data_IF_560047575079
#
_entry.id   IF_560047575079
#
_cell.length_a   1.000
_cell.length_b   1.000
_cell.length_c   1.000
_cell.angle_alpha   90.00
_cell.angle_beta   90.00
_cell.angle_gamma   90.00
#
_symmetry.space_group_name_H-M   'P 1'
#
loop_
_entity.id
_entity.type
_entity.pdbx_description
1 polymer ?
#
# COMPACT_ATOMS: atom_id res chain seq x y z
N UNK A 1 -0.41 11.32 -46.62
CA UNK A 1 -1.89 12.51 -46.85
C UNK A 1 -2.50 11.40 -46.32
N UNK A 2 -3.53 10.94 -45.20
CA UNK A 2 -4.33 9.97 -45.15
C UNK A 2 -5.35 10.84 -43.99
N UNK A 3 -6.45 10.93 -44.46
CA UNK A 3 -8.46 11.25 -44.04
C UNK A 3 -8.04 10.60 -42.90
N UNK A 4 -8.72 10.48 -41.69
CA UNK A 4 -9.67 10.62 -40.66
C UNK A 4 -9.88 11.48 -39.47
N UNK A 5 -10.89 12.01 -40.00
CA UNK A 5 -11.95 12.68 -39.32
C UNK A 5 -12.63 11.60 -38.64
N UNK A 6 -12.80 12.10 -37.26
CA UNK A 6 -13.77 11.81 -36.29
C UNK A 6 -14.73 12.94 -35.84
N UNK A 7 -15.35 13.25 -36.09
CA UNK A 7 -16.63 14.01 -35.73
C UNK A 7 -17.22 13.53 -34.63
N UNK A 8 -16.98 14.82 -33.31
CA UNK A 8 -18.15 14.48 -32.10
C UNK A 8 -19.40 15.70 -32.52
N UNK A 9 -20.89 14.95 -32.96
CA UNK A 9 -21.91 15.75 -33.35
C UNK A 9 -22.36 16.01 -31.97
N UNK A 10 -22.32 17.14 -31.23
CA UNK A 10 -23.10 17.80 -30.82
C UNK A 10 -24.30 17.53 -30.81
N UNK A 11 -25.12 16.78 -29.42
CA UNK A 11 -26.62 16.57 -29.56
C UNK A 11 -27.29 17.70 -28.29
N UNK A 12 -27.23 18.92 -28.45
CA UNK A 12 -28.20 19.42 -27.50
C UNK A 12 -29.63 19.18 -27.62
N UNK A 13 -30.28 18.21 -26.42
CA UNK A 13 -31.50 18.48 -26.36
C UNK A 13 -32.30 18.96 -25.23
N UNK A 14 -32.36 19.91 -25.42
CA UNK A 14 -33.53 20.79 -23.91
C UNK A 14 -33.93 20.13 -22.88
N UNK A 15 -33.47 20.26 -21.77
CA UNK A 15 -33.65 20.07 -20.16
C UNK A 15 -34.98 20.49 -19.94
N UNK A 16 -35.94 20.21 -19.94
CA UNK A 16 -37.07 20.48 -18.92
C UNK A 16 -36.36 20.35 -17.59
N UNK A 17 -36.59 21.01 -17.03
CA UNK A 17 -36.50 20.27 -15.33
C UNK A 17 -37.35 19.32 -15.04
N UNK A 18 -36.79 18.33 -14.21
CA UNK A 18 -37.84 17.32 -13.74
C UNK A 18 -38.83 17.59 -13.17
N UNK A 19 -40.26 17.38 -12.58
CA UNK A 19 -41.12 17.65 -11.33
C UNK A 19 -39.75 16.47 -10.33
N UNK A 20 -40.17 16.72 -9.43
CA UNK A 20 -40.24 15.79 -8.12
C UNK A 20 -40.95 14.61 -8.35
N UNK A 21 -40.24 13.19 -8.65
CA UNK A 21 -40.95 11.69 -8.71
C UNK A 21 -40.14 11.34 -7.49
N UNK A 22 -40.89 11.02 -6.72
CA UNK A 22 -41.34 10.12 -5.25
C UNK A 22 -41.32 8.88 -5.97
N UNK A 23 -39.95 7.73 -6.07
CA UNK A 23 -39.56 6.40 -6.37
C UNK A 23 -39.73 5.59 -5.42
N UNK A 24 -41.13 5.33 -4.71
CA UNK A 24 -41.59 3.96 -3.88
C UNK A 24 -41.14 2.73 -4.92
N UNK A 25 -40.15 2.68 -4.75
CA UNK A 25 -39.50 1.09 -5.07
C UNK A 25 -39.65 -0.17 -3.90
N UNK A 26 -39.91 -1.02 -4.24
CA UNK A 26 -40.66 -1.87 -3.95
C UNK A 26 -39.30 -2.08 -2.67
N UNK A 27 -39.25 -2.92 -1.33
CA UNK A 27 -38.51 -3.35 -0.23
C UNK A 27 -37.02 -3.96 -0.33
N UNK A 28 -37.17 -4.67 -1.45
CA UNK A 28 -35.69 -5.24 -1.57
C UNK A 28 -34.90 -4.41 -2.74
N UNK A 29 -35.04 -3.77 -3.31
CA UNK A 29 -34.91 -3.07 -4.66
C UNK A 29 -34.11 -1.48 -4.48
N UNK A 30 -34.51 -1.10 -3.56
CA UNK A 30 -34.06 0.24 -2.89
C UNK A 30 -32.65 0.53 -2.70
N UNK A 31 -31.89 0.94 -3.90
CA UNK A 31 -29.87 1.24 -3.93
C UNK A 31 -29.69 2.16 -2.68
N UNK A 32 -30.75 2.90 -2.57
CA UNK A 32 -29.93 4.19 -1.60
C UNK A 32 -30.08 3.03 0.04
N UNK A 33 -31.16 3.10 0.43
CA UNK A 33 -31.68 1.71 1.28
C UNK A 33 -30.16 0.71 1.39
N UNK A 34 -30.18 -0.13 0.32
CA UNK A 34 -29.02 -1.07 0.53
C UNK A 34 -27.50 0.26 1.02
N UNK A 35 -27.38 0.93 0.46
CA UNK A 35 -26.28 1.67 0.52
C UNK A 35 -26.13 2.70 1.66
N UNK A 36 -27.41 2.91 2.50
CA UNK A 36 -27.47 3.39 4.43
C UNK A 36 -26.94 1.96 4.83
N UNK A 37 -27.25 0.65 4.85
CA UNK A 37 -27.40 -0.24 5.38
C UNK A 37 -25.74 -0.84 5.59
N UNK A 38 -25.24 -0.86 4.22
CA UNK A 38 -23.42 -0.88 4.04
C UNK A 38 -22.64 -0.07 5.13
N UNK A 39 -22.84 1.30 4.79
CA UNK A 39 -22.65 2.34 5.57
C UNK A 39 -22.63 2.28 6.72
N UNK A 40 -23.58 2.05 7.59
CA UNK A 40 -23.93 1.42 9.06
C UNK A 40 -23.36 0.29 9.52
N UNK A 41 -23.37 -0.55 8.58
CA UNK A 41 -22.20 -2.04 8.83
C UNK A 41 -20.74 -1.73 8.83
N UNK A 42 -20.05 -0.13 8.56
CA UNK A 42 -18.97 -0.22 8.93
C UNK A 42 -18.56 1.10 9.56
N UNK A 43 -19.95 1.31 10.52
CA UNK A 43 -19.80 2.58 11.55
C UNK A 43 -19.98 3.83 10.70
N UNK A 44 -20.62 4.01 9.44
CA UNK A 44 -21.25 5.16 8.97
C UNK A 44 -22.05 5.68 8.99
N UNK A 45 -22.65 6.96 9.43
CA UNK A 45 -23.73 7.78 9.56
C UNK A 45 -24.26 8.12 7.92
N UNK A 46 -25.34 8.59 7.68
CA UNK A 46 -25.74 9.07 6.65
C UNK A 46 -25.11 10.47 6.20
N UNK A 47 -24.37 10.31 5.12
CA UNK A 47 -23.56 11.78 5.32
C UNK A 47 -24.52 12.90 4.01
N UNK A 48 -25.63 13.13 3.86
CA UNK A 48 -26.24 13.63 3.39
C UNK A 48 -26.62 15.15 3.60
N UNK A 49 -26.34 14.76 5.18
CA UNK A 49 -26.65 16.71 5.73
C UNK A 49 -25.11 17.05 5.33
N UNK A 50 -23.97 16.43 5.49
CA UNK A 50 -22.83 16.79 5.29
C UNK A 50 -22.69 17.27 3.91
N UNK A 51 -22.90 16.50 2.99
CA UNK A 51 -22.61 16.46 1.37
C UNK A 51 -23.57 16.89 0.74
N UNK A 52 -24.85 16.91 0.78
CA UNK A 52 -25.82 18.13 -0.13
C UNK A 52 -25.49 19.41 -0.07
N UNK A 53 -25.42 19.89 1.29
CA UNK A 53 -25.52 22.08 1.11
C UNK A 53 -24.04 21.84 -0.01
N UNK A 54 -22.98 20.78 -0.16
CA UNK A 54 -22.31 21.18 -1.72
C UNK A 54 -22.83 20.57 -2.97
N UNK A 55 -23.11 19.54 -2.96
CA UNK A 55 -23.58 18.78 -4.00
C UNK A 55 -24.33 17.57 -2.95
N UNK A 56 -25.98 17.30 -3.58
CA UNK A 56 -26.73 16.60 -3.06
C UNK A 56 -26.52 15.06 -4.18
N UNK A 57 -26.09 15.44 -5.75
CA UNK A 57 -25.36 14.65 -6.04
C UNK A 57 -24.30 13.65 -5.79
N UNK A 58 -23.53 14.20 -5.35
CA UNK A 58 -22.14 13.33 -4.65
C UNK A 58 -22.85 12.52 -3.72
N UNK A 59 -23.32 13.33 -2.64
CA UNK A 59 -23.96 12.02 -1.82
C UNK A 59 -24.89 10.98 -2.17
N UNK A 60 -25.64 11.63 -2.90
CA UNK A 60 -26.60 10.35 -3.39
C UNK A 60 -25.61 9.13 -4.49
N UNK A 61 -24.85 9.78 -5.35
CA UNK A 61 -23.65 8.82 -5.73
C UNK A 61 -23.29 7.75 -4.79
N UNK A 62 -22.45 8.54 -3.72
CA UNK A 62 -21.80 7.93 -2.74
C UNK A 62 -22.42 6.62 -1.99
N UNK A 63 -23.88 7.14 -1.83
CA UNK A 63 -25.20 6.05 -1.04
C UNK A 63 -25.22 5.02 -1.85
N UNK A 64 -25.99 5.83 -3.06
CA UNK A 64 -26.80 4.41 -3.95
C UNK A 64 -25.65 3.87 -4.67
N UNK A 65 -24.59 3.99 -5.28
CA UNK A 65 -23.77 3.64 -6.34
C UNK A 65 -22.74 3.09 -5.61
N UNK A 66 -21.99 3.42 -4.99
CA UNK A 66 -20.29 3.40 -4.34
C UNK A 66 -20.91 2.24 -3.14
N UNK A 67 -22.10 2.66 -1.74
CA UNK A 67 -22.15 1.90 -1.04
C UNK A 67 -23.13 0.67 -1.77
N UNK A 68 -23.88 1.30 -2.39
CA UNK A 68 -25.75 1.05 -2.33
C UNK A 68 -25.69 -0.91 -3.53
N UNK A 69 -24.40 -0.07 -4.75
CA UNK A 69 -24.42 -0.94 -6.02
C UNK A 69 -23.04 -1.47 -6.19
N UNK A 70 -21.92 -1.48 -5.03
CA UNK A 70 -20.77 -1.93 -4.81
C UNK A 70 -20.37 -2.29 -3.94
N UNK A 71 -20.48 -1.57 -2.43
CA UNK A 71 -19.95 -2.10 -0.97
C UNK A 71 -21.04 -3.25 -1.00
N UNK A 72 -22.37 -3.24 -0.75
CA UNK A 72 -23.26 -4.11 -0.73
C UNK A 72 -23.43 -5.36 -1.26
N UNK A 73 -23.17 -5.62 -2.10
CA UNK A 73 -23.08 -6.67 -3.30
C UNK A 73 -22.45 -8.21 -2.08
N UNK A 74 -22.98 -9.47 -2.48
CA UNK A 74 -22.85 -9.98 -1.77
C UNK A 74 -21.37 -11.09 -1.92
N UNK A 75 -21.49 -11.11 -2.82
CA UNK A 75 -20.15 -12.10 -3.58
C UNK A 75 -18.57 -11.47 -2.48
N UNK A 76 -18.43 -10.63 -1.83
CA UNK A 76 -17.43 -10.43 -0.67
C UNK A 76 -18.63 -10.13 0.36
N UNK A 77 -17.72 -10.24 1.94
CA UNK A 77 -18.06 -9.51 3.07
C UNK A 77 -17.95 -8.10 3.37
N UNK A 78 -18.54 -7.91 3.78
CA UNK A 78 -18.31 -6.13 4.75
C UNK A 78 -16.79 -6.46 5.18
N UNK A 79 -16.57 -7.41 6.21
CA UNK A 79 -15.29 -7.59 6.70
C UNK A 79 -14.13 -7.44 5.42
N UNK A 80 -14.53 -8.31 4.40
CA UNK A 80 -13.19 -8.29 3.41
C UNK A 80 -13.24 -7.24 2.69
N UNK A 81 -14.16 -6.04 2.35
CA UNK A 81 -14.34 -4.89 1.92
C UNK A 81 -13.69 -4.11 2.71
N UNK A 82 -13.71 -4.18 3.92
CA UNK A 82 -12.88 -2.94 4.94
C UNK A 82 -11.35 -3.10 4.95
N UNK A 83 -10.65 -4.58 4.71
CA UNK A 83 -9.41 -4.88 4.47
C UNK A 83 -8.93 -4.16 2.95
N UNK A 84 -9.16 -4.65 2.05
CA UNK A 84 -9.26 -3.68 1.03
C UNK A 84 -9.20 -2.45 0.77
N UNK A 85 -10.07 -1.69 1.45
CA UNK A 85 -10.31 -0.02 1.59
C UNK A 85 -9.31 0.29 2.45
N UNK A 86 -8.84 -0.41 3.63
CA UNK A 86 -7.87 -0.14 4.42
C UNK A 86 -6.67 0.01 3.47
N UNK A 87 -6.28 -1.09 2.63
CA UNK A 87 -5.03 -1.30 1.94
C UNK A 87 -5.10 -0.09 0.97
N UNK A 88 -6.13 -0.05 0.35
CA UNK A 88 -5.59 0.87 -0.48
C UNK A 88 -5.27 2.32 -0.81
N UNK A 89 -6.29 2.66 0.55
CA UNK A 89 -5.99 3.79 0.87
C UNK A 89 -4.89 4.16 1.77
N UNK A 90 -4.50 3.42 2.54
CA UNK A 90 -3.23 2.86 3.09
C UNK A 90 -1.70 3.67 1.77
N UNK A 91 -1.99 2.44 0.86
CA UNK A 91 -0.99 2.81 -0.18
C UNK A 91 -1.18 4.13 -0.97
N UNK A 92 -2.20 4.58 -0.75
CA UNK A 92 -2.36 5.38 -1.50
C UNK A 92 -1.85 7.20 -0.70
N UNK A 93 -1.94 7.33 0.13
CA UNK A 93 -1.53 8.04 2.05
C UNK A 93 -1.50 9.36 1.70
N UNK A 94 -3.14 10.04 0.85
CA UNK A 94 -3.80 11.28 0.33
C UNK A 94 -4.57 11.21 1.07
N UNK A 95 -5.79 10.56 1.68
CA UNK A 95 -7.14 10.74 2.36
C UNK A 95 -6.71 10.16 3.86
N UNK A 96 -6.46 10.69 4.71
CA UNK A 96 -5.88 10.56 5.89
C UNK A 96 -7.33 10.34 6.92
N UNK A 97 -8.54 11.40 6.45
CA UNK A 97 -9.71 10.98 7.17
C UNK A 97 -10.96 9.34 6.26
N UNK A 98 -10.43 9.65 5.18
CA UNK A 98 -10.90 7.79 4.71
C UNK A 98 -10.11 6.80 5.66
N UNK A 99 -8.89 6.95 5.55
CA UNK A 99 -8.29 5.86 6.21
C UNK A 99 -8.62 5.82 7.71
N UNK A 100 -9.13 6.94 8.36
CA UNK A 100 -9.62 6.99 9.58
C UNK A 100 -10.72 6.47 9.92
N UNK A 101 -11.87 6.58 8.86
CA UNK A 101 -13.34 5.97 8.88
C UNK A 101 -12.82 4.20 8.80
N UNK A 102 -12.14 3.89 7.69
CA UNK A 102 -12.30 2.56 7.37
C UNK A 102 -11.09 1.95 8.70
N UNK A 103 -10.58 2.10 9.36
CA UNK A 103 -9.36 1.73 10.36
C UNK A 103 -10.77 1.37 10.83
N UNK A 104 -11.73 2.63 11.47
CA UNK A 104 -12.91 2.48 12.37
C UNK A 104 -14.08 1.37 12.30
N UNK A 105 -14.36 1.02 10.27
CA UNK A 105 -15.10 -0.19 9.84
C UNK A 105 -14.40 -1.28 10.06
N UNK A 106 -13.01 -1.29 9.84
CA UNK A 106 -12.56 -2.66 10.57
C UNK A 106 -12.73 -3.17 11.41
N UNK A 107 -13.33 -2.47 12.88
CA UNK A 107 -13.07 -2.78 13.94
C UNK A 107 -14.62 -3.00 13.89
N UNK A 108 -15.44 -2.36 13.66
CA UNK A 108 -17.10 -2.30 13.34
C UNK A 108 -17.21 -3.74 12.52
N UNK A 109 -16.76 -4.32 11.81
CA UNK A 109 -16.52 -5.87 11.28
C UNK A 109 -16.01 -6.31 11.58
N UNK A 110 -15.33 -6.60 12.68
CA UNK A 110 -14.81 -7.76 13.38
C UNK A 110 -13.30 -8.31 13.34
N UNK A 111 -12.63 -6.97 12.86
CA UNK A 111 -11.64 -7.16 12.85
C UNK A 111 -10.59 -6.79 14.11
N UNK A 112 -9.35 -7.58 14.67
CA UNK A 112 -8.94 -7.47 15.92
C UNK A 112 -7.76 -6.04 15.58
N UNK A 113 -7.11 -5.38 16.47
CA UNK A 113 -6.31 -4.12 16.18
C UNK A 113 -4.91 -5.14 15.54
N UNK A 114 -4.71 -6.06 16.26
CA UNK A 114 -3.59 -6.77 15.51
C UNK A 114 -3.73 -6.71 14.04
N UNK A 115 -4.90 -7.53 13.67
CA UNK A 115 -5.17 -7.36 11.80
C UNK A 115 -5.07 -6.58 11.30
N UNK A 116 -5.44 -5.48 11.68
CA UNK A 116 -5.89 -3.77 11.55
C UNK A 116 -4.20 -3.66 11.23
N UNK A 117 -3.19 -3.79 12.40
CA UNK A 117 -1.92 -3.13 12.57
C UNK A 117 -1.17 -4.18 10.77
N UNK A 118 -1.11 -5.12 11.36
CA UNK A 118 -0.91 -6.15 10.47
C UNK A 118 -0.87 -6.23 9.01
N UNK A 119 -2.23 -4.95 9.04
CA UNK A 119 -2.91 -4.85 7.11
C UNK A 119 -1.63 -3.32 6.99
N UNK A 120 -1.80 -2.61 7.84
CA UNK A 120 -0.81 -1.31 7.68
C UNK A 120 0.71 -1.64 7.36
N UNK A 121 1.08 -2.82 8.06
CA UNK A 121 2.47 -2.55 8.61
C UNK A 121 2.75 -3.34 6.99
N UNK A 122 1.93 -4.16 6.01
CA UNK A 122 2.21 -4.84 4.93
C UNK A 122 2.46 -3.96 4.10
N UNK A 123 2.01 -2.43 4.30
CA UNK A 123 2.29 -1.63 3.31
C UNK A 123 3.71 -0.99 2.80
N UNK A 124 4.54 -1.51 3.88
CA UNK A 124 6.15 -1.30 3.77
C UNK A 124 6.84 -1.71 2.26
N UNK A 125 6.34 -2.75 2.23
CA UNK A 125 7.12 -3.65 0.71
C UNK A 125 6.10 -2.80 -0.63
N UNK A 126 4.89 -2.13 -0.59
CA UNK A 126 4.59 -1.82 -1.64
C UNK A 126 4.29 -0.64 -1.85
N UNK A 127 4.61 0.05 -0.50
CA UNK A 127 4.10 1.62 -0.49
C UNK A 127 4.95 2.08 0.03
N UNK A 128 6.33 1.41 0.58
CA UNK A 128 7.49 2.04 1.23
C UNK A 128 7.09 2.17 2.89
N UNK A 129 8.32 2.86 4.12
CA UNK A 129 8.07 2.81 5.23
C UNK A 129 6.52 4.10 5.66
N UNK A 130 7.40 5.42 4.47
CA UNK A 130 6.84 6.21 4.84
C UNK A 130 4.46 6.14 5.18
N UNK A 131 4.09 5.14 4.21
CA UNK A 131 2.63 5.28 4.12
C UNK A 131 2.27 4.08 5.72
N UNK A 132 2.83 3.45 5.32
CA UNK A 132 3.45 2.14 6.74
C UNK A 132 3.11 3.24 8.49
N UNK A 133 4.32 4.35 8.60
CA UNK A 133 4.37 4.90 9.64
C UNK A 133 2.99 5.73 9.83
N UNK A 134 3.09 6.24 8.61
CA UNK A 134 1.52 7.10 9.06
C UNK A 134 0.04 6.61 9.16
N UNK A 135 0.13 5.60 8.46
CA UNK A 135 -1.13 4.85 8.66
C UNK A 135 -0.88 4.34 10.07
N UNK A 136 -0.26 3.48 10.42
CA UNK A 136 0.33 2.91 12.34
C UNK A 136 -0.27 4.34 13.03
N UNK A 137 0.72 5.16 13.04
CA UNK A 137 0.34 6.26 13.78
C UNK A 137 -1.15 7.07 13.69
N UNK A 138 -1.98 6.75 12.99
CA UNK A 138 -3.08 7.23 12.95
C UNK A 138 -4.07 6.02 13.45
N UNK A 139 -4.04 4.53 13.03
CA UNK A 139 -4.72 3.87 13.63
C UNK A 139 -4.50 4.05 15.10
N UNK A 140 -3.47 4.48 16.18
CA UNK A 140 -2.60 4.54 17.37
C UNK A 140 -3.85 5.64 17.85
N UNK A 141 -4.53 6.62 17.26
CA UNK A 141 -5.21 7.44 17.65
C UNK A 141 -6.27 6.90 17.86
N UNK A 142 -7.26 5.79 16.50
CA UNK A 142 -8.18 5.73 16.35
C UNK A 142 -8.40 4.69 17.56
N UNK A 143 -7.31 3.99 17.68
CA UNK A 143 -7.35 2.88 18.80
C UNK A 143 -7.20 3.63 20.37
N UNK A 144 -6.79 4.72 20.90
CA UNK A 144 -6.45 5.27 22.22
C UNK A 144 -8.38 5.92 22.26
N UNK A 145 -9.02 6.92 21.19
CA UNK A 145 -9.77 7.19 21.24
C UNK A 145 -11.11 6.38 21.31
N UNK A 146 -10.55 4.95 21.45
CA UNK A 146 -11.71 3.79 21.55
C UNK A 146 -11.18 2.97 22.88
N UNK A 147 -10.22 3.55 23.52
CA UNK A 147 -10.03 2.91 24.54
C UNK A 147 -9.14 1.54 24.39
N UNK A 148 -8.60 1.30 23.02
CA UNK A 148 -8.29 -0.31 22.51
C UNK A 148 -6.85 -0.28 23.56
N UNK A 149 -6.17 -1.56 23.33
CA UNK A 149 -4.87 -1.38 23.71
C UNK A 149 -4.32 -2.46 23.04
N UNK A 150 -3.15 -2.04 21.84
CA UNK A 150 -2.62 -3.00 21.44
C UNK A 150 -1.15 -3.93 22.15
N UNK A 151 -1.09 -5.02 22.00
CA UNK A 151 -0.28 -6.39 22.81
C UNK A 151 1.57 -5.48 22.15
N UNK A 152 1.81 -6.00 23.00
CA UNK A 152 3.47 -4.71 22.46
C UNK A 152 4.40 -6.37 22.11
N UNK A 153 4.03 -7.42 21.89
CA UNK A 153 5.07 -8.49 21.22
C UNK A 153 5.32 -8.20 20.07
N UNK A 154 6.28 -8.83 19.67
CA UNK A 154 7.04 -8.85 18.21
C UNK A 154 6.12 -9.95 17.49
N UNK A 155 5.66 -9.01 16.14
CA UNK A 155 5.40 -10.33 15.19
C UNK A 155 6.44 -10.50 14.04
N UNK A 156 7.47 -10.75 14.41
CA UNK A 156 9.07 -10.98 13.43
C UNK A 156 8.28 -12.94 13.84
N UNK A 157 8.98 -13.30 12.47
CA UNK A 157 8.80 -14.77 12.08
C UNK A 157 9.74 -15.65 12.79
N UNK A 158 9.63 -16.88 13.16
CA UNK A 158 10.57 -17.68 13.89
C UNK A 158 11.35 -18.83 13.10
N UNK A 159 12.82 -17.93 12.70
CA UNK A 159 12.99 -18.81 11.86
C UNK A 159 14.47 -17.79 10.81
N UNK A 160 14.81 -18.46 9.70
CA UNK A 160 16.07 -17.85 9.24
C UNK A 160 15.48 -17.10 7.77
N UNK A 161 15.39 -15.85 7.78
CA UNK A 161 14.40 -14.94 6.92
C UNK A 161 14.87 -15.47 5.49
N UNK A 162 15.94 -15.97 5.17
CA UNK A 162 15.72 -16.80 3.59
C UNK A 162 15.60 -17.65 3.48
N UNK A 163 15.44 -18.43 4.49
CA UNK A 163 14.61 -19.90 4.59
C UNK A 163 13.00 -19.84 4.64
N UNK A 164 13.06 -18.45 5.29
CA UNK A 164 11.15 -18.27 5.27
C UNK A 164 10.97 -17.59 3.78
N UNK A 165 11.87 -16.73 3.02
CA UNK A 165 11.49 -16.34 1.87
C UNK A 165 11.71 -17.02 0.72
N UNK A 166 12.41 -18.08 0.62
CA UNK A 166 11.98 -18.85 -0.21
C UNK A 166 11.02 -19.84 -0.22
N UNK A 167 10.65 -20.30 0.79
CA UNK A 167 9.01 -21.11 1.45
C UNK A 167 8.09 -20.28 1.26
N UNK A 168 8.07 -18.97 1.46
CA UNK A 168 6.63 -18.21 1.15
C UNK A 168 6.79 -18.26 -0.40
N UNK A 169 7.63 -17.47 -1.36
CA UNK A 169 7.61 -17.14 -2.59
C UNK A 169 7.15 -18.34 -3.12
N UNK A 170 7.68 -19.63 -2.93
CA UNK A 170 7.47 -21.25 -3.45
C UNK A 170 6.21 -21.35 -3.43
N UNK A 171 5.23 -20.83 -1.67
CA UNK A 171 3.57 -21.18 -1.54
C UNK A 171 2.73 -20.38 -2.36
N UNK A 172 3.29 -18.86 -2.76
CA UNK A 172 2.45 -18.37 -3.74
C UNK A 172 3.08 -17.88 -4.87
N UNK A 173 4.04 -18.36 -5.40
CA UNK A 173 4.55 -17.45 -6.57
C UNK A 173 4.52 -18.59 -7.71
N UNK A 174 4.22 -19.88 -7.98
CA UNK A 174 4.23 -20.82 -8.95
C UNK A 174 5.47 -20.54 -9.90
N UNK A 175 4.95 -20.32 -11.72
CA UNK A 175 5.94 -20.32 -12.32
C UNK A 175 6.99 -18.89 -12.32
N UNK A 176 6.10 -17.75 -11.78
CA UNK A 176 7.03 -16.75 -11.43
C UNK A 176 8.31 -16.90 -10.32
N UNK A 177 7.74 -17.54 -9.13
CA UNK A 177 8.83 -18.53 -8.32
C UNK A 177 9.60 -18.80 -9.01
N UNK A 178 9.50 -19.60 -9.60
CA UNK A 178 10.34 -20.54 -10.81
C UNK A 178 11.33 -19.24 -11.78
N UNK A 179 10.82 -18.31 -12.41
CA UNK A 179 11.84 -17.38 -13.02
C UNK A 179 12.62 -16.74 -12.38
N UNK A 180 11.95 -16.14 -11.08
CA UNK A 180 12.69 -15.67 -10.52
C UNK A 180 13.89 -16.46 -9.53
N UNK A 181 13.57 -17.41 -8.92
CA UNK A 181 14.88 -18.52 -8.61
C UNK A 181 16.04 -18.56 -9.69
N UNK A 182 15.57 -19.17 -10.95
CA UNK A 182 16.63 -19.23 -12.03
C UNK A 182 17.54 -17.78 -11.99
N UNK A 183 17.03 -16.91 -12.04
CA UNK A 183 17.68 -15.54 -12.14
C UNK A 183 18.69 -15.62 -10.60
N UNK A 184 18.02 -15.67 -9.51
CA UNK A 184 18.94 -15.43 -8.21
C UNK A 184 20.29 -16.75 -8.38
N UNK A 185 19.66 -17.67 -8.86
CA UNK A 185 20.74 -18.77 -8.86
C UNK A 185 22.35 -18.84 -9.96
N UNK A 186 21.65 -18.70 -11.28
CA UNK A 186 22.97 -17.90 -12.18
C UNK A 186 22.65 -15.94 -12.17
N UNK A 187 22.45 -15.40 -11.25
CA UNK A 187 23.27 -14.77 -10.91
C UNK A 187 23.04 -13.52 -12.13
N UNK A 188 22.00 -13.79 -12.73
CA UNK A 188 21.79 -13.02 -14.31
C UNK A 188 20.91 -11.52 -14.23
N UNK A 189 20.47 -11.21 -12.58
CA UNK A 189 19.28 -10.49 -11.78
C UNK A 189 20.52 -9.29 -12.35
N UNK A 190 19.77 -7.71 -12.00
CA UNK A 190 20.67 -6.17 -12.16
C UNK A 190 21.39 -6.39 -10.66
N UNK A 191 20.91 -6.85 -9.56
CA UNK A 191 21.49 -6.74 -8.29
C UNK A 191 21.05 -7.59 -7.39
N UNK A 192 22.55 -8.45 -6.58
CA UNK A 192 22.06 -9.44 -6.08
C UNK A 192 21.48 -8.96 -4.90
N UNK A 193 21.91 -8.11 -4.45
CA UNK A 193 21.20 -7.07 -3.22
C UNK A 193 20.00 -6.90 -3.30
N UNK A 194 19.52 -6.87 -4.12
CA UNK A 194 17.93 -6.46 -4.36
C UNK A 194 17.67 -7.64 -4.55
N UNK A 195 17.88 -9.13 -4.99
CA UNK A 195 17.57 -10.70 -4.72
C UNK A 195 17.63 -10.84 -3.22
N UNK A 196 18.34 -10.48 -2.25
CA UNK A 196 18.51 -10.95 -0.96
C UNK A 196 17.36 -10.47 -0.42
N UNK A 197 17.44 -8.75 -0.46
CA UNK A 197 16.28 -7.75 0.60
C UNK A 197 14.63 -8.42 -0.19
N UNK A 198 14.46 -8.89 -1.81
CA UNK A 198 13.56 -9.41 -1.70
C UNK A 198 13.29 -10.81 -0.43
N UNK A 199 13.71 -11.29 -0.69
CA UNK A 199 13.90 -12.94 -0.12
C UNK A 199 13.83 -12.47 1.08
N UNK A 200 14.54 -12.25 1.78
CA UNK A 200 14.90 -11.69 2.96
C UNK A 200 14.09 -10.57 4.18
N UNK A 201 13.77 -9.38 3.82
CA UNK A 201 12.74 -8.76 4.47
C UNK A 201 11.35 -8.98 3.71
N UNK A 202 11.60 -8.75 2.31
CA UNK A 202 10.25 -8.67 1.62
C UNK A 202 8.94 -10.38 2.18
N UNK A 203 10.06 -10.70 1.85
CA UNK A 203 8.96 -12.98 2.18
C UNK A 203 9.25 -13.12 3.30
N UNK A 204 10.73 -13.05 3.76
CA UNK A 204 10.92 -13.75 4.91
C UNK A 204 10.52 -13.11 6.06
N UNK A 205 10.73 -11.68 6.23
CA UNK A 205 10.05 -11.18 7.23
C UNK A 205 8.95 -10.70 7.10
N UNK A 206 8.46 -9.77 6.39
CA UNK A 206 7.38 -8.66 6.27
C UNK A 206 6.35 -9.91 5.68
N UNK A 207 5.93 -10.78 4.84
CA UNK A 207 5.09 -11.92 4.47
C UNK A 207 5.22 -12.95 5.31
N UNK A 208 5.80 -13.60 6.12
CA UNK A 208 5.49 -14.43 7.19
C UNK A 208 5.51 -14.17 8.66
N UNK A 209 5.19 -12.60 8.86
CA UNK A 209 4.89 -12.02 10.28
C UNK A 209 3.19 -12.98 10.58
N UNK A 210 2.78 -13.12 11.51
CA UNK A 210 1.83 -13.97 12.36
C UNK A 210 0.57 -12.47 12.71
N UNK A 211 -0.74 -12.60 12.57
CA UNK A 211 -1.26 -11.85 13.10
C UNK A 211 -2.36 -11.25 11.72
N UNK A 212 -2.25 -11.61 10.43
CA UNK A 212 -2.96 -11.49 9.20
C UNK A 212 -2.79 -12.77 8.57
N UNK A 213 -4.23 -13.48 8.12
CA UNK A 213 -3.91 -14.65 7.45
C UNK A 213 -3.20 -14.61 5.89
N UNK A 214 -2.61 -15.61 5.94
CA UNK A 214 -2.11 -15.50 4.65
C UNK A 214 -2.67 -15.19 3.41
N UNK A 215 -4.33 -15.73 3.55
CA UNK A 215 -4.84 -15.70 2.18
C UNK A 215 -5.60 -14.07 2.62
N UNK A 216 -6.17 -13.62 3.31
CA UNK A 216 -6.03 -12.04 3.53
C UNK A 216 -5.23 -11.20 3.13
N UNK A 217 -3.57 -11.51 3.34
CA UNK A 217 -2.33 -10.68 2.99
C UNK A 217 -2.38 -10.59 1.67
N UNK A 218 -3.00 -11.84 0.74
CA UNK A 218 -2.71 -11.89 -0.63
C UNK A 218 -3.99 -10.97 -1.36
N UNK A 219 -5.08 -10.46 -0.48
CA UNK A 219 -6.10 -9.96 -1.13
C UNK A 219 -5.52 -8.50 -0.25
N UNK A 220 -5.65 -8.27 0.56
CA UNK A 220 -4.94 -6.98 1.04
C UNK A 220 -3.53 -6.29 0.18
N UNK A 221 -3.19 -7.36 -0.72
CA UNK A 221 -1.55 -7.40 -1.99
C UNK A 221 -2.80 -6.66 -2.63
N UNK A 222 -3.07 -7.50 -3.40
CA UNK A 222 -3.76 -7.52 -4.89
C UNK A 222 -4.18 -5.62 -4.86
N UNK A 223 -5.26 -5.58 -3.64
CA UNK A 223 -5.94 -4.44 -4.22
C UNK A 223 -4.55 -3.22 -3.97
N UNK A 224 -3.38 -3.39 -2.82
CA UNK A 224 -2.26 -2.06 -3.19
C UNK A 224 -1.76 -2.10 -4.61
N UNK A 225 -1.52 -3.35 -5.15
CA UNK A 225 -0.86 -3.34 -6.43
C UNK A 225 -1.83 -2.66 -7.51
N UNK A 226 -2.99 -2.55 -7.62
CA UNK A 226 -4.10 -2.48 -8.51
C UNK A 226 -3.96 -0.67 -8.18
N UNK A 227 -4.18 -0.63 -7.00
CA UNK A 227 -3.86 1.24 -6.23
C UNK A 227 -2.43 1.86 -6.73
N UNK A 228 -1.68 1.34 -6.71
CA UNK A 228 -0.59 1.56 -7.40
C UNK A 228 -0.51 2.00 -9.22
N UNK A 229 -0.55 1.03 -9.59
CA UNK A 229 -1.13 0.76 -10.89
C UNK A 229 0.45 0.81 -12.18
N UNK A 230 0.07 0.40 -13.23
CA UNK A 230 1.21 -0.13 -14.19
C UNK A 230 2.03 -0.94 -13.79
N UNK A 231 1.36 -1.99 -12.91
CA UNK A 231 2.29 -2.96 -12.70
C UNK A 231 1.61 -4.47 -13.18
N UNK A 232 1.34 -4.90 -14.68
CA UNK A 232 0.07 -6.04 -14.39
C UNK A 232 0.86 -7.44 -14.82
N UNK A 233 2.43 -7.76 -14.59
CA UNK A 233 2.65 -8.72 -14.37
C UNK A 233 2.48 -9.14 -12.74
N UNK A 234 2.76 -7.96 -11.90
CA UNK A 234 2.52 -8.21 -10.15
C UNK A 234 0.76 -8.31 -9.98
N UNK A 235 -0.07 -7.52 -10.65
CA UNK A 235 -0.84 -7.53 -10.93
C UNK A 235 -1.37 -8.95 -10.77
N UNK A 236 -1.21 -9.46 -12.09
CA UNK A 236 -0.87 -10.82 -12.48
C UNK A 236 -0.66 -12.35 -11.31
N UNK A 237 0.84 -12.10 -10.82
CA UNK A 237 1.21 -12.62 -10.02
C UNK A 237 0.09 -12.86 -8.76
N UNK A 238 -0.41 -11.82 -7.99
CA UNK A 238 -1.32 -11.51 -7.29
C UNK A 238 -2.06 -12.07 -7.01
N UNK A 239 -3.27 -12.25 -8.66
CA UNK A 239 -4.14 -12.91 -8.77
C UNK A 239 -4.18 -14.60 -8.90
N UNK A 240 -2.68 -15.04 -9.35
CA UNK A 240 -2.60 -16.32 -9.08
C UNK A 240 -2.48 -16.53 -7.31
N UNK A 241 -1.72 -16.04 -6.83
CA UNK A 241 -1.90 -16.14 -5.44
C UNK A 241 -2.64 -16.31 -4.50
N UNK A 242 -3.38 -15.54 -5.02
CA UNK A 242 -5.11 -15.21 -4.33
C UNK A 242 -5.54 -16.81 -4.74
N UNK A 243 -6.07 -17.01 -6.03
CA UNK A 243 -6.22 -18.25 -6.14
C UNK A 243 -5.78 -19.42 -5.75
N UNK A 244 -4.48 -19.46 -5.46
CA UNK A 244 -3.82 -20.68 -4.43
C UNK A 244 -3.70 -20.43 -3.23
N UNK A 245 -4.22 -19.81 -2.19
CA UNK A 245 -4.50 -19.42 -1.29
C UNK A 245 -6.05 -19.49 -0.80
N UNK A 246 -6.65 -19.80 -1.81
CA UNK A 246 -7.99 -20.21 -1.96
C UNK A 246 -9.48 -18.88 -1.84
N UNK A 247 -8.84 -18.13 -2.11
CA UNK A 247 -9.63 -17.13 -3.17
C UNK A 247 -10.94 -17.39 -4.35
N UNK A 248 -11.70 -17.32 -4.47
CA UNK A 248 -12.44 -17.60 -5.65
C UNK A 248 -12.29 -16.35 -6.96
N UNK A 249 -12.67 -16.87 -7.93
CA UNK A 249 -12.59 -15.58 -8.91
C UNK A 249 -13.81 -15.07 -8.62
N UNK A 250 -14.89 -15.19 -8.19
CA UNK A 250 -15.85 -14.41 -7.67
C UNK A 250 -15.59 -13.18 -6.86
N UNK A 251 -14.86 -13.78 -5.66
CA UNK A 251 -14.58 -12.75 -5.39
C UNK A 251 -13.38 -11.92 -5.16
N UNK A 252 -12.54 -12.37 -6.32
CA UNK A 252 -11.59 -11.46 -6.67
C UNK A 252 -12.08 -10.76 -8.31
N UNK A 253 -13.51 -11.21 -8.69
CA UNK A 253 -14.26 -9.92 -9.14
C UNK A 253 -15.14 -8.87 -8.43
N UNK A 254 -15.26 -9.30 -7.15
CA UNK A 254 -15.89 -8.22 -6.14
C UNK A 254 -14.62 -7.10 -5.69
N UNK A 255 -13.81 -7.87 -5.78
CA UNK A 255 -12.42 -6.51 -5.35
C UNK A 255 -12.58 -5.61 -6.32
N UNK A 256 -11.94 -6.02 -7.89
CA UNK A 256 -11.99 -5.85 -8.90
C UNK A 256 -13.31 -4.13 -9.44
N UNK A 257 -14.02 -4.77 -9.17
CA UNK A 257 -15.29 -3.78 -8.83
C UNK A 257 -15.04 -2.68 -7.81
N UNK A 258 -14.80 -3.14 -6.76
CA UNK A 258 -14.71 -2.54 -5.59
C UNK A 258 -13.66 -1.32 -5.85
N UNK A 259 -12.60 -1.90 -6.30
CA UNK A 259 -11.60 -1.28 -6.80
C UNK A 259 -11.97 0.85 -7.81
N UNK A 260 -13.03 0.40 -8.41
CA UNK A 260 -13.45 1.20 -9.49
C UNK A 260 -14.42 2.70 -8.29
N UNK A 261 -14.44 2.30 -7.02
CA UNK A 261 -14.60 3.54 -6.02
C UNK A 261 -13.69 4.23 -5.47
N UNK A 262 -12.73 3.36 -5.36
CA UNK A 262 -11.31 3.93 -4.67
C UNK A 262 -10.44 4.36 -5.71
N UNK A 263 -9.96 3.55 -6.58
CA UNK A 263 -8.79 4.69 -7.80
C UNK A 263 -9.14 4.56 -8.52
N UNK A 264 -10.89 4.71 -9.48
CA UNK A 264 -11.41 5.26 -10.14
C UNK A 264 -11.22 4.04 -11.36
N UNK A 265 -12.10 4.20 -12.09
CA UNK A 265 -12.57 3.27 -13.63
C UNK A 265 -11.10 2.71 -14.28
N UNK A 266 -10.57 4.01 -14.85
CA UNK A 266 -9.28 3.47 -15.91
C UNK A 266 -8.19 2.86 -15.22
N UNK A 267 -8.02 2.96 -13.52
CA UNK A 267 -6.89 2.12 -12.62
C UNK A 267 -7.52 0.86 -12.43
N UNK A 268 -8.84 0.83 -12.29
CA UNK A 268 -9.34 -0.64 -11.76
C UNK A 268 -9.68 -1.38 -13.48
N UNK A 269 -9.83 -0.97 -14.55
CA UNK A 269 -9.91 -1.35 -15.67
C UNK A 269 -8.80 -1.92 -16.37
N UNK A 270 -7.73 -1.30 -15.88
CA UNK A 270 -6.35 -2.38 -16.43
C UNK A 270 -6.09 -3.40 -15.88
N UNK A 271 -6.15 -3.44 -14.38
CA UNK A 271 -6.22 -4.93 -13.85
C UNK A 271 -7.33 -6.05 -14.18
N UNK A 272 -8.02 -5.89 -15.31
CA UNK A 272 -9.43 -6.46 -15.65
C UNK A 272 -8.60 -7.65 -16.95
N UNK A 273 -7.52 -7.28 -17.87
CA UNK A 273 -6.97 -8.03 -18.56
C UNK A 273 -6.01 -9.25 -17.92
N UNK A 274 -5.02 -8.50 -17.54
CA UNK A 274 -4.04 -9.29 -16.21
C UNK A 274 -4.96 -10.88 -15.32
N UNK A 275 -6.16 -10.15 -14.69
CA UNK A 275 -7.12 -11.07 -14.05
C UNK A 275 -7.59 -12.50 -15.07
N UNK A 276 -8.52 -11.73 -16.34
CA UNK A 276 -8.91 -12.68 -17.32
C UNK A 276 -7.35 -13.70 -17.84
N UNK A 277 -6.33 -13.23 -18.11
CA UNK A 277 -5.66 -14.04 -18.41
C UNK A 277 -5.27 -15.37 -17.20
N UNK A 278 -5.22 -14.84 -15.89
CA UNK A 278 -4.76 -16.05 -15.21
C UNK A 278 -6.06 -16.95 -15.05
N UNK A 279 -7.36 -16.16 -14.93
CA UNK A 279 -8.64 -17.12 -15.30
C UNK A 279 -8.60 -17.93 -16.21
N UNK A 280 -8.47 -17.38 -17.49
CA UNK A 280 -8.44 -18.57 -18.64
C UNK A 280 -7.73 -19.55 -18.66
N UNK A 281 -6.20 -19.29 -17.79
CA UNK A 281 -5.31 -20.88 -17.39
C UNK A 281 -5.61 -21.37 -16.69
N UNK A 282 -6.47 -21.35 -15.72
CA UNK A 282 -6.98 -22.12 -14.62
C UNK A 282 -7.84 -22.71 -15.24
N UNK A 283 -8.84 -22.51 -15.81
CA UNK A 283 -9.58 -23.20 -16.81
C UNK A 283 -9.33 -24.11 -17.83
N UNK A 284 -8.01 -24.44 -17.92
CA UNK A 284 -7.43 -25.31 -18.89
C UNK A 284 -6.99 -26.43 -18.17
N UNK A 285 -7.21 -27.97 -19.31
CA UNK A 285 -6.63 -29.05 -18.45
C UNK A 285 -5.01 -28.62 -17.81
N UNK A 286 -5.01 -29.04 -16.65
CA UNK A 286 -3.78 -29.11 -15.75
C UNK A 286 -3.70 -27.45 -14.70
N UNK A 287 -4.84 -26.61 -14.88
CA UNK A 287 -4.67 -25.62 -14.02
C UNK A 287 -3.42 -24.67 -14.03
N UNK A 288 -3.22 -24.20 -12.69
CA UNK A 288 -1.93 -23.28 -12.83
C UNK A 288 -1.28 -23.77 -12.07
N UNK A 289 0.12 -23.79 -12.98
CA UNK A 289 1.41 -24.72 -12.89
C UNK A 289 1.65 -24.58 -10.95
N UNK A 290 2.15 -26.05 -11.24
CA UNK A 290 2.70 -26.11 -9.92
C UNK A 290 3.98 -25.36 -9.37
N UNK A 291 4.31 -24.95 -8.57
CA UNK A 291 5.38 -24.59 -8.10
C UNK A 291 6.59 -25.33 -8.50
N UNK A 292 7.52 -24.65 -9.21
CA UNK A 292 8.88 -24.58 -9.99
C UNK A 292 9.98 -25.61 -8.58
N UNK A 293 10.10 -26.99 -9.39
CA UNK A 293 11.44 -27.08 -8.03
C UNK A 293 12.46 -26.75 -8.30
N UNK A 294 12.73 -25.70 -9.28
CA UNK A 294 14.01 -24.59 -9.26
C UNK A 294 14.12 -23.84 -7.87
N UNK A 295 13.18 -23.25 -6.82
CA UNK A 295 12.85 -23.14 -5.85
C UNK A 295 13.49 -24.16 -4.68
N UNK A 296 13.04 -25.24 -4.74
CA UNK A 296 14.24 -25.81 -4.09
C UNK A 296 15.86 -25.80 -4.03
N UNK A 297 16.30 -25.73 -5.30
CA UNK A 297 17.55 -25.50 -5.23
C UNK A 297 17.94 -24.69 -4.46
N UNK A 298 17.32 -23.16 -4.81
CA UNK A 298 17.53 -22.38 -3.71
C UNK A 298 17.52 -22.44 -2.44
N UNK A 299 16.16 -23.06 -2.00
CA UNK A 299 16.53 -22.97 -0.64
C UNK A 299 17.78 -24.45 -0.55
N UNK A 300 17.92 -24.86 -1.03
CA UNK A 300 19.36 -25.98 -1.05
C UNK A 300 20.86 -24.83 -0.90
N UNK A 301 20.55 -24.12 -1.52
CA UNK A 301 21.73 -22.81 -1.90
C UNK A 301 22.45 -22.52 -0.38
N UNK A 302 21.59 -22.52 0.70
CA UNK A 302 21.16 -21.50 2.09
C UNK A 302 22.35 -20.93 2.11
N UNK A 303 22.13 -19.10 2.42
CA UNK A 303 22.81 -18.31 2.67
C UNK A 303 22.06 -17.99 3.73
N UNK A 304 23.07 -18.15 4.78
CA UNK A 304 22.02 -17.93 6.14
C UNK A 304 21.94 -16.02 6.62
N UNK A 305 20.88 -15.78 6.74
CA UNK A 305 20.94 -14.76 6.88
C UNK A 305 21.37 -13.65 7.89
N UNK A 306 21.70 -12.43 7.58
CA UNK A 306 22.80 -11.46 9.04
C UNK A 306 21.50 -11.19 10.01
N UNK A 307 21.98 -11.63 11.21
CA UNK A 307 20.84 -11.42 12.26
C UNK A 307 20.85 -10.13 12.27
N UNK A 308 19.55 -9.79 12.32
CA UNK A 308 18.73 -8.45 13.04
C UNK A 308 19.56 -7.61 14.18
N UNK A 309 20.27 -8.08 14.91
CA UNK A 309 20.74 -7.02 15.57
C UNK A 309 22.24 -6.83 15.11
N UNK A 310 22.82 -7.22 14.27
CA UNK A 310 23.94 -7.13 13.54
C UNK A 310 23.74 -5.65 12.30
N UNK A 311 22.58 -6.08 11.74
CA UNK A 311 21.73 -5.16 10.60
C UNK A 311 21.25 -3.88 11.56
N UNK A 312 20.51 -4.12 12.53
CA UNK A 312 19.98 -2.76 13.98
C UNK A 312 21.44 -1.62 14.03
N UNK A 313 22.32 -2.68 14.85
CA UNK A 313 23.31 -1.85 15.08
C UNK A 313 24.21 -0.80 14.28
N UNK A 314 24.23 -1.74 12.86
CA UNK A 314 24.87 -1.05 11.67
C UNK A 314 24.07 0.13 11.18
N UNK A 315 22.51 -0.52 11.57
CA UNK A 315 21.59 0.70 11.43
C UNK A 315 21.41 2.06 12.05
N UNK A 316 21.60 1.96 13.67
CA UNK A 316 21.93 2.67 14.15
C UNK A 316 23.07 3.95 14.22
N UNK A 317 24.59 2.94 14.03
CA UNK A 317 25.19 3.83 13.49
C UNK A 317 25.05 4.84 12.08
N UNK A 318 24.81 4.09 11.43
CA UNK A 318 24.18 4.88 9.49
C UNK A 318 23.55 6.02 10.39
N UNK A 319 22.65 5.45 11.14
CA UNK A 319 21.47 7.09 11.47
C UNK A 319 22.05 7.99 12.26
N UNK A 320 23.53 7.63 12.83
CA UNK A 320 24.00 8.55 13.78
C UNK A 320 24.57 9.44 13.32
N UNK A 321 25.00 9.14 11.47
CA UNK A 321 25.81 9.49 10.73
C UNK A 321 25.37 11.13 10.44
N UNK A 322 23.67 10.65 9.77
CA UNK A 322 22.78 11.37 8.97
C UNK A 322 21.84 12.68 9.91
N UNK A 323 21.75 11.96 11.56
CA UNK A 323 21.00 12.66 11.66
C UNK A 323 21.19 12.56 13.39
N UNK A 324 20.73 13.89 14.04
CA UNK A 324 20.83 14.10 15.61
C UNK A 324 19.64 12.99 16.36
N UNK A 325 19.06 12.62 15.44
CA UNK A 325 18.17 11.41 16.35
C UNK A 325 18.53 10.32 16.67
N UNK A 326 18.63 10.36 18.15
CA UNK A 326 18.69 8.45 18.76
C UNK A 326 17.90 7.32 17.95
N UNK A 327 18.29 6.51 17.95
CA UNK A 327 17.64 5.54 17.64
C UNK A 327 16.89 4.76 18.44
N UNK A 328 17.17 4.73 19.80
CA UNK A 328 16.00 4.63 20.77
C UNK A 328 14.75 5.29 20.36
N UNK A 329 14.75 6.86 20.09
CA UNK A 329 13.44 7.26 19.56
C UNK A 329 12.75 6.73 18.34
N UNK A 330 13.10 6.41 17.73
CA UNK A 330 12.47 5.51 16.69
C UNK A 330 12.00 4.66 17.12
N UNK A 331 12.29 3.80 17.92
CA UNK A 331 11.99 2.48 18.24
C UNK A 331 10.46 2.81 19.21
N UNK A 332 11.16 4.05 20.22
CA UNK A 332 10.07 4.14 21.14
C UNK A 332 8.76 4.95 20.36
N UNK A 333 9.10 5.56 19.12
CA UNK A 333 7.63 6.13 18.72
C UNK A 333 6.86 5.06 18.28
N UNK A 334 6.93 3.64 17.88
CA UNK A 334 6.20 2.54 17.60
C UNK A 334 5.94 1.45 18.68
N UNK A 335 6.74 1.63 20.30
CA UNK A 335 6.66 0.49 21.20
C UNK A 335 5.65 -0.14 21.44
N UNK A 336 4.14 1.20 21.54
CA UNK A 336 3.11 0.71 21.96
C UNK A 336 2.03 -0.10 20.85
N UNK A 337 2.43 -0.23 19.51
CA UNK A 337 1.26 -0.66 18.69
C UNK A 337 1.83 -1.55 17.61
N UNK A 338 3.36 -0.85 17.57
CA UNK A 338 3.90 -1.85 15.60
C UNK A 338 5.09 -1.88 16.44
N UNK A 339 5.50 -2.33 17.33
CA UNK A 339 7.23 -2.17 18.16
C UNK A 339 8.36 -2.73 17.07
N UNK A 340 7.99 -3.53 16.03
CA UNK A 340 8.71 -4.32 14.75
C UNK A 340 9.22 -2.97 13.94
N UNK A 341 8.11 -2.04 13.78
CA UNK A 341 8.27 -1.13 12.54
C UNK A 341 9.55 0.12 12.81
N UNK A 342 9.54 0.51 14.58
CA UNK A 342 10.72 1.00 14.75
C UNK A 342 11.99 0.42 14.03
N UNK A 343 12.14 -0.56 14.73
CA UNK A 343 13.45 -1.88 14.57
C UNK A 343 13.73 -1.84 13.20
N UNK A 344 12.46 -2.14 12.06
CA UNK A 344 12.87 -2.27 10.61
C UNK A 344 13.20 -0.88 10.02
N UNK A 345 13.12 0.42 10.75
CA UNK A 345 13.59 1.59 9.93
C UNK A 345 14.72 1.52 10.18
N UNK A 346 15.73 0.98 11.71
CA UNK A 346 16.72 1.01 11.56
C UNK A 346 17.44 0.00 10.59
N UNK A 347 17.03 -1.40 11.26
CA UNK A 347 17.49 -2.40 10.52
C UNK A 347 17.74 -2.84 9.08
N UNK A 348 16.23 -1.94 8.10
CA UNK A 348 16.31 -2.25 6.55
C UNK A 348 16.38 -1.37 5.74
N UNK A 349 16.14 0.03 6.44
CA UNK A 349 16.52 1.16 5.82
C UNK A 349 17.53 1.75 5.78
N UNK A 350 17.99 2.04 7.40
CA UNK A 350 19.53 2.70 7.66
C UNK A 350 20.42 1.34 7.68
N UNK A 351 20.19 0.06 8.05
CA UNK A 351 21.60 -0.91 8.49
C UNK A 351 21.58 -1.61 6.66
N UNK A 352 20.39 -2.11 6.16
CA UNK A 352 20.85 -2.41 4.61
C UNK A 352 20.42 -1.28 3.35
N UNK A 353 19.79 -0.63 3.28
CA UNK A 353 20.33 0.44 2.76
C UNK A 353 20.91 1.94 2.07
N UNK A 354 20.93 2.35 3.37
CA UNK A 354 21.84 4.04 3.91
C UNK A 354 23.16 3.24 3.88
N UNK A 355 23.47 2.46 4.48
CA UNK A 355 24.49 1.70 4.72
C UNK A 355 25.51 1.40 3.94
N UNK A 356 24.87 1.26 2.82
CA UNK A 356 25.54 0.43 1.36
C UNK A 356 26.93 1.48 0.76
N UNK A 357 28.07 0.51 -0.08
CA UNK A 357 29.06 1.70 -0.34
C UNK A 357 28.38 1.76 -1.52
N UNK A 358 29.09 2.49 -2.49
CA UNK A 358 28.89 3.30 -4.02
C UNK A 358 28.21 4.52 -4.13
N UNK A 359 27.44 5.23 -2.85
CA UNK A 359 26.77 6.74 -3.02
C UNK A 359 26.73 6.76 -1.61
N UNK A 360 27.51 8.21 -1.40
CA UNK A 360 27.37 8.76 -0.23
C UNK A 360 26.44 9.21 0.10
N UNK A 361 25.92 9.20 1.69
CA UNK A 361 25.41 9.89 2.81
C UNK A 361 24.33 11.03 1.81
N UNK A 362 25.21 11.85 1.91
CA UNK A 362 24.60 13.42 1.31
C UNK A 362 23.71 13.42 -0.07
N UNK A 363 24.36 12.47 -1.11
CA UNK A 363 23.48 11.92 -2.47
C UNK A 363 22.49 11.13 -1.79
N UNK A 364 22.37 10.30 -1.40
CA UNK A 364 21.33 9.48 -0.57
C UNK A 364 20.53 9.94 0.26
N UNK A 365 20.66 11.34 1.18
CA UNK A 365 19.42 12.12 1.23
C UNK A 365 19.06 13.41 -0.02
N UNK A 366 19.74 13.61 -0.40
CA UNK A 366 19.40 14.52 -1.70
C UNK A 366 18.13 13.76 -2.79
N UNK A 367 18.77 12.44 -2.88
CA UNK A 367 17.83 11.57 -3.70
C UNK A 367 16.43 11.21 -2.73
N UNK A 368 16.46 11.17 -1.21
CA UNK A 368 14.92 10.55 -0.67
C UNK A 368 14.21 11.69 -0.61
N UNK A 369 14.85 12.94 -0.81
CA UNK A 369 14.33 14.61 -0.47
C UNK A 369 13.53 14.26 -2.10
N UNK A 370 14.09 14.35 -3.12
CA UNK A 370 13.44 14.15 -4.70
C UNK A 370 12.60 13.20 -4.66
N UNK A 371 12.78 11.54 -4.30
CA UNK A 371 12.03 10.84 -4.25
C UNK A 371 10.46 11.20 -3.25
N UNK A 372 10.76 11.69 -1.82
CA UNK A 372 9.29 12.05 -1.27
C UNK A 372 8.93 13.34 -1.82
N UNK A 373 9.33 14.19 -2.68
CA UNK A 373 8.91 15.65 -3.44
C UNK A 373 8.11 14.83 -4.07
N UNK A 374 8.79 14.12 -4.89
CA UNK A 374 8.09 12.85 -6.57
C UNK A 374 6.73 12.73 -5.96
N UNK A 375 6.24 12.06 -5.15
CA UNK A 375 4.71 11.30 -4.35
C UNK A 375 4.15 12.38 -3.68
N UNK A 376 4.61 12.94 -2.80
CA UNK A 376 4.08 14.73 -2.40
C UNK A 376 2.87 14.00 -1.74
N UNK A 377 2.44 12.52 -1.28
CA UNK A 377 1.57 12.65 -0.82
C UNK A 377 1.56 13.26 1.04
N UNK A 378 0.02 12.64 1.84
CA UNK A 378 0.39 13.48 3.33
C UNK A 378 1.19 12.66 4.20
N UNK A 379 1.47 10.53 3.84
CA UNK A 379 2.48 9.97 4.16
C UNK A 379 3.94 10.27 4.13
N UNK A 380 4.17 11.46 3.27
CA UNK A 380 5.84 11.88 2.96
C UNK A 380 5.80 12.87 3.65
N UNK A 381 4.96 13.76 4.29
CA UNK A 381 5.59 15.42 4.86
C UNK A 381 6.44 15.05 5.78
N UNK A 382 6.29 14.30 6.48
CA UNK A 382 7.14 13.80 7.84
C UNK A 382 8.60 12.97 7.59
N UNK A 383 8.63 12.66 6.86
CA UNK A 383 10.06 11.92 5.97
C UNK A 383 10.56 12.69 5.29
N UNK A 384 9.99 13.33 5.03
CA UNK A 384 10.20 14.58 3.74
C UNK A 384 11.37 15.97 4.72
N UNK A 385 10.72 16.35 5.83
CA UNK A 385 11.27 16.97 6.47
C UNK A 385 12.27 16.35 7.17
N UNK A 386 12.77 15.09 7.63
CA UNK A 386 13.53 14.23 8.27
C UNK A 386 14.72 14.35 7.26
N UNK A 387 14.32 14.26 5.73
CA UNK A 387 15.62 14.11 4.61
C UNK A 387 16.26 14.88 4.22
N UNK A 388 15.01 16.58 4.51
CA UNK A 388 15.82 17.52 4.58
C UNK A 388 16.56 18.26 5.41
N UNK A 389 16.60 18.08 6.68
CA UNK A 389 17.13 17.64 7.97
C UNK A 389 18.64 17.26 7.94
N UNK A 390 18.28 15.79 7.61
CA UNK A 390 19.71 15.14 7.04
C UNK A 390 20.18 15.26 6.00
N UNK A 391 20.43 15.61 5.21
CA UNK A 391 20.62 16.24 3.94
C UNK A 391 21.80 17.40 4.17
N UNK A 392 21.07 18.08 4.78
CA UNK A 392 22.10 19.46 5.77
C UNK A 392 23.11 18.91 6.30
N UNK A 393 22.48 18.08 7.60
CA UNK A 393 23.46 17.50 8.28
C UNK A 393 24.59 16.75 7.64
N UNK A 394 24.45 16.07 6.93
CA UNK A 394 25.32 15.23 5.75
C UNK A 394 26.24 15.84 4.73
N UNK A 395 25.73 17.58 4.72
CA UNK A 395 26.56 18.28 4.04
C UNK A 395 26.48 19.07 2.60
N UNK A 396 24.50 18.79 2.64
CA UNK A 396 23.85 19.51 1.67
C UNK A 396 23.75 21.16 1.90
N UNK A 397 23.83 21.79 1.14
CA UNK A 397 23.92 22.89 1.01
C UNK A 397 22.09 23.42 0.73
N UNK A 398 21.80 24.41 1.66
CA UNK A 398 20.37 24.88 1.08
C UNK A 398 20.31 25.34 -0.21
N UNK A 399 20.75 25.62 -1.25
CA UNK A 399 21.23 25.61 -2.09
C UNK A 399 20.74 23.85 -3.49
N UNK A 400 21.00 22.94 -2.92
CA UNK A 400 21.66 21.97 -3.31
C UNK A 400 20.15 20.99 -2.56
N UNK A 401 19.78 21.44 -1.87
CA UNK A 401 18.11 20.52 -1.19
C UNK A 401 17.17 21.17 -2.15
N UNK A 402 17.28 22.79 -2.39
CA UNK A 402 16.47 23.54 -3.34
C UNK A 402 16.24 23.38 -4.83
N UNK A 403 17.25 23.01 -5.20
CA UNK A 403 17.53 22.24 -6.59
C UNK A 403 17.26 21.16 -6.71
N UNK A 404 17.67 19.93 -5.67
CA UNK A 404 16.68 18.84 -5.96
C UNK A 404 15.16 18.83 -5.77
N UNK A 405 14.68 19.27 -4.84
CA UNK A 405 13.31 19.08 -4.91
C UNK A 405 12.64 20.05 -6.25
N UNK A 406 13.33 21.28 -6.59
CA UNK A 406 13.18 21.70 -7.99
C UNK A 406 13.46 20.98 -9.59
N UNK A 407 14.25 20.45 -9.73
CA UNK A 407 14.37 19.31 -10.62
C UNK A 407 13.51 18.30 -10.75
N UNK A 408 12.51 17.76 -9.80
CA UNK A 408 11.17 16.88 -9.89
C UNK A 408 10.63 17.80 -10.63
N UNK A 409 10.30 18.95 -10.70
CA UNK A 409 9.04 19.83 -11.08
C UNK A 409 8.76 18.96 -12.40
N UNK A 410 9.56 19.53 -13.60
CA UNK A 410 8.97 18.51 -14.59
C UNK A 410 8.38 16.86 -14.92
N UNK A 411 9.13 16.34 -13.65
CA UNK A 411 8.18 14.76 -13.62
C UNK A 411 7.32 14.80 -12.91
N UNK A 412 7.01 15.57 -11.73
CA UNK A 412 5.76 15.97 -10.50
C UNK A 412 4.91 16.74 -10.57
N UNK A 413 5.35 17.68 -11.16
CA UNK A 413 4.42 18.82 -11.66
C UNK A 413 4.90 20.49 -10.01
N UNK A 414 3.97 21.11 -10.88
CA UNK A 414 3.91 22.27 -10.03
C UNK A 414 3.58 22.31 -8.40
N UNK A 415 2.40 21.50 -8.13
CA UNK A 415 1.73 21.59 -6.99
C UNK A 415 2.70 20.75 -5.53
N UNK A 416 3.18 19.47 -6.43
CA UNK A 416 4.18 18.66 -5.28
C UNK A 416 5.24 19.79 -4.79
N UNK A 417 6.15 20.14 -6.12
CA UNK A 417 7.38 21.10 -5.81
C UNK A 417 7.05 22.45 -4.68
N UNK A 418 5.42 23.03 -4.64
CA UNK A 418 5.42 23.93 -4.27
C UNK A 418 5.24 23.53 -2.81
N UNK A 419 4.85 22.54 -2.36
CA UNK A 419 4.80 21.87 -1.06
C UNK A 419 5.58 21.69 -0.13
N UNK A 420 6.11 20.93 -1.10
CA UNK A 420 7.78 20.60 -0.80
C UNK A 420 8.74 21.90 -0.19
N UNK A 421 8.67 22.96 -0.98
CA UNK A 421 9.53 23.93 -1.47
C UNK A 421 8.85 24.76 0.11
N UNK A 422 7.42 24.84 0.09
CA UNK A 422 7.07 25.34 1.55
C UNK A 422 7.58 24.79 3.13
N UNK A 423 8.02 23.11 2.80
CA UNK A 423 7.94 22.79 4.32
C UNK A 423 10.30 23.08 4.37
N UNK A 424 10.40 23.02 3.09
CA UNK A 424 12.09 23.22 3.64
C UNK A 424 12.35 24.23 3.60
N UNK A 425 11.55 25.03 3.22
CA UNK A 425 11.70 26.42 3.74
C UNK A 425 11.60 26.56 5.32
N UNK A 426 10.19 26.38 6.11
CA UNK A 426 10.20 26.23 7.10
C UNK A 426 11.37 25.29 8.10
N UNK A 427 11.70 24.45 7.54
CA UNK A 427 13.63 23.39 7.88
C UNK A 427 14.18 24.70 8.07
N UNK A 428 14.54 25.54 7.04
CA UNK A 428 15.63 26.54 6.50
C UNK A 428 16.07 27.42 7.48
N UNK A 429 14.75 27.83 8.02
CA UNK A 429 13.97 28.93 9.52
C UNK A 429 14.47 28.94 10.57
N UNK A 430 14.23 27.36 10.73
CA UNK A 430 15.03 26.59 12.11
C UNK A 430 16.30 27.13 12.41
N UNK A 431 16.93 27.78 13.77
CA UNK A 431 17.83 27.97 14.29
C UNK A 431 19.05 26.90 14.28
#
# INVERSE_FOLDING_TARGET
MLKTSVGFAAATAALGSPAAAETTGAPGNDRRARGLEALRAVGGGDFSRTLDPLSPDLSRLLIEDAYGDVMARPGLSQKKRELISVAVINVLGTARPALRFHIGGMLETGWSPREIVETLLHAVIYGGFPFAQDAVLLAREVFAERGITVGTGTGRPEGDDWTLGVQQLLMTGGDDAGAFARRVIDGSGPSPDLDRLTIEFAHGEIWNRPGLALKDRELATLAMVIAIGNLDSTVRFHVEACLRTGWTRAEITELLIQMTVYVGWPKALMAVGPALAVFAEVEKPGGLAAPSSAGETIAGQRTQAETDDARFNRGVAAMGEISQASGEAVVNAFRDIAPDLGRYILEFSYGDVFSRPGLDLKSRELAAVAALTTRGTNADETPLKVHVEAALNTGATKEEVTEAILHVLPYAGFSRVQSAMALASRVFSQP
#
